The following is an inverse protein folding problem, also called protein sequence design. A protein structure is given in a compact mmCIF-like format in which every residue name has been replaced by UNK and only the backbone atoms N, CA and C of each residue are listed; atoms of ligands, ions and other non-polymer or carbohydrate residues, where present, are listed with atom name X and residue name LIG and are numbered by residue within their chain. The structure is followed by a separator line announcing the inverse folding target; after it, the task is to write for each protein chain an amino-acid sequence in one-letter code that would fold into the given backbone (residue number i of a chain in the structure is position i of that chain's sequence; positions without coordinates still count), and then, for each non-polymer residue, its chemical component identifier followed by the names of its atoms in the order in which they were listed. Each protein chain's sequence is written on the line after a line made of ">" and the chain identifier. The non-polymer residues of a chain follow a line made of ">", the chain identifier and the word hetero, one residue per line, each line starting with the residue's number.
data_IF_646983649627
#
_entry.id   IF_646983649627
#
_cell.length_a   1.000
_cell.length_b   1.000
_cell.length_c   1.000
_cell.angle_alpha   90.00
_cell.angle_beta   90.00
_cell.angle_gamma   90.00
#
_symmetry.space_group_name_H-M   'P 1'
#
loop_
_entity.id
_entity.type
_entity.pdbx_description
1 polymer ?
#
# COMPACT_ATOMS: atom_id res chain seq x y z
N UNK A 1 -51.22 -20.59 4.41
CA UNK A 1 -49.93 -21.39 5.49
C UNK A 1 -49.16 -21.61 4.55
N UNK A 2 -48.73 -21.05 3.77
CA UNK A 2 -47.18 -21.02 3.04
C UNK A 2 -46.24 -19.36 3.06
N UNK A 3 -46.43 -18.60 4.47
CA UNK A 3 -45.36 -17.76 4.35
C UNK A 3 -44.67 -18.25 5.70
N UNK A 4 -44.81 -19.12 6.44
CA UNK A 4 -43.62 -19.42 7.46
C UNK A 4 -42.79 -20.18 7.56
N UNK A 5 -42.21 -20.79 6.16
CA UNK A 5 -41.54 -22.07 5.89
C UNK A 5 -40.33 -21.19 5.40
N UNK A 6 -40.20 -19.70 4.77
CA UNK A 6 -39.89 -19.34 3.46
C UNK A 6 -38.57 -18.58 5.03
N UNK A 7 -39.29 -17.68 6.05
CA UNK A 7 -38.60 -16.78 6.93
C UNK A 7 -37.79 -18.09 8.17
N UNK A 8 -37.90 -18.96 7.83
CA UNK A 8 -36.78 -19.89 9.19
C UNK A 8 -35.64 -20.19 8.14
N UNK A 9 -35.53 -20.81 6.78
CA UNK A 9 -34.84 -21.18 6.37
C UNK A 9 -33.40 -19.55 5.95
N UNK A 10 -33.94 -18.55 6.28
CA UNK A 10 -33.21 -17.60 5.70
C UNK A 10 -32.67 -17.37 7.06
N UNK A 11 -33.00 -17.12 8.43
CA UNK A 11 -32.91 -17.10 9.16
C UNK A 11 -31.37 -17.76 9.98
N UNK A 12 -31.42 -19.30 9.67
CA UNK A 12 -30.85 -20.47 9.75
C UNK A 12 -29.30 -20.41 9.16
N UNK A 13 -29.72 -19.91 7.85
CA UNK A 13 -28.32 -19.39 6.87
C UNK A 13 -27.69 -18.47 6.91
N UNK A 14 -28.35 -17.26 8.07
CA UNK A 14 -27.72 -15.87 8.28
C UNK A 14 -26.93 -16.29 9.86
N UNK A 15 -26.70 -17.33 10.14
CA UNK A 15 -26.85 -17.52 11.86
C UNK A 15 -25.34 -18.52 11.84
N UNK A 16 -25.68 -19.56 10.51
CA UNK A 16 -24.34 -20.33 10.13
C UNK A 16 -23.08 -19.35 9.52
N UNK A 17 -23.38 -18.09 8.51
CA UNK A 17 -22.41 -17.49 8.46
C UNK A 17 -21.68 -16.65 9.48
N UNK A 18 -22.43 -16.11 10.27
CA UNK A 18 -21.52 -15.42 11.04
C UNK A 18 -21.04 -16.63 12.58
N UNK A 19 -21.62 -18.05 12.46
CA UNK A 19 -20.54 -18.65 13.48
C UNK A 19 -19.36 -19.37 12.58
N UNK A 20 -19.49 -19.06 11.11
CA UNK A 20 -17.81 -19.47 10.30
C UNK A 20 -16.91 -18.37 10.29
N UNK A 21 -17.34 -17.21 10.27
CA UNK A 21 -16.38 -15.60 10.71
C UNK A 21 -16.26 -15.68 12.25
N UNK A 22 -16.54 -16.07 12.86
CA UNK A 22 -16.15 -16.55 13.97
C UNK A 22 -15.02 -17.48 14.92
N UNK A 23 -14.68 -18.36 13.74
CA UNK A 23 -13.97 -19.84 13.67
C UNK A 23 -12.60 -19.44 13.65
N UNK A 24 -11.83 -18.58 13.37
CA UNK A 24 -10.44 -18.15 12.82
C UNK A 24 -9.79 -17.26 14.42
N UNK A 25 -10.90 -17.18 15.40
CA UNK A 25 -9.59 -17.16 16.92
C UNK A 25 -8.95 -18.43 17.28
N UNK A 26 -7.82 -18.77 16.53
CA UNK A 26 -6.69 -19.70 16.56
C UNK A 26 -6.66 -20.72 18.10
N UNK A 27 -7.33 -21.77 17.94
CA UNK A 27 -6.53 -22.42 19.27
C UNK A 27 -4.76 -22.09 18.62
N UNK A 28 -4.49 -21.36 19.63
CA UNK A 28 -2.83 -20.66 19.55
C UNK A 28 -2.22 -21.86 20.20
N UNK A 29 -1.73 -23.05 19.37
CA UNK A 29 -0.66 -23.64 19.58
C UNK A 29 0.28 -22.90 20.06
N UNK A 30 1.00 -22.03 20.34
CA UNK A 30 1.81 -20.97 20.67
C UNK A 30 3.02 -22.01 20.87
N UNK A 31 3.36 -22.27 19.58
CA UNK A 31 5.17 -23.01 19.14
C UNK A 31 5.62 -21.46 19.52
N UNK A 32 6.88 -21.66 20.99
CA UNK A 32 7.60 -20.64 21.22
C UNK A 32 7.92 -19.47 19.50
N UNK A 33 8.42 -18.34 19.65
CA UNK A 33 8.63 -17.66 18.74
C UNK A 33 10.47 -17.87 18.78
N UNK A 34 11.20 -18.15 18.11
CA UNK A 34 12.56 -18.63 18.49
C UNK A 34 13.55 -16.83 18.84
N UNK A 35 13.60 -17.36 20.26
CA UNK A 35 14.17 -15.91 21.04
C UNK A 35 15.71 -16.54 20.95
N UNK A 36 16.38 -16.30 19.87
CA UNK A 36 18.09 -17.01 19.87
C UNK A 36 18.77 -15.89 18.83
N UNK A 37 20.14 -15.81 19.69
CA UNK A 37 20.65 -15.30 18.78
C UNK A 37 21.52 -16.13 17.52
N UNK A 38 21.16 -15.49 16.13
CA UNK A 38 21.81 -16.14 15.33
C UNK A 38 20.27 -16.39 13.86
N UNK A 39 19.68 -15.58 14.49
CA UNK A 39 18.51 -15.42 13.31
C UNK A 39 19.26 -14.30 12.32
N UNK A 40 19.27 -15.54 11.09
CA UNK A 40 19.14 -14.44 9.72
C UNK A 40 18.17 -14.26 8.47
N UNK A 41 17.83 -13.56 8.36
CA UNK A 41 16.65 -13.87 7.17
C UNK A 41 16.67 -12.19 6.16
N UNK A 42 16.67 -12.34 4.66
CA UNK A 42 17.26 -11.75 3.33
C UNK A 42 15.82 -11.29 3.49
N UNK A 43 15.36 -9.53 3.38
CA UNK A 43 13.83 -9.19 2.55
C UNK A 43 14.41 -8.95 1.04
N UNK A 44 13.25 -9.11 0.05
CA UNK A 44 13.90 -8.53 -1.22
C UNK A 44 12.95 -8.13 -1.96
N UNK A 45 13.09 -6.99 -2.20
CA UNK A 45 12.05 -6.14 -3.01
C UNK A 45 12.53 -4.70 -3.59
N UNK A 46 11.61 -3.89 -3.87
CA UNK A 46 11.76 -2.44 -4.30
C UNK A 46 11.12 -2.27 -5.85
N UNK A 47 11.85 -1.32 -6.05
CA UNK A 47 11.58 -0.78 -7.24
C UNK A 47 10.62 0.79 -7.15
N UNK A 48 10.02 0.34 -6.35
CA UNK A 48 9.39 1.35 -6.19
C UNK A 48 8.80 1.74 -4.68
N UNK A 49 7.89 2.64 -4.28
CA UNK A 49 7.81 2.85 -2.68
C UNK A 49 6.48 1.83 -1.81
N UNK A 50 6.15 1.31 -2.59
CA UNK A 50 4.85 0.11 -2.75
C UNK A 50 5.34 -0.98 -2.00
N UNK A 51 6.48 -1.39 -2.87
CA UNK A 51 7.49 -2.20 -2.32
C UNK A 51 8.44 -1.93 -1.18
N UNK A 52 9.28 -0.79 -1.02
CA UNK A 52 10.00 -0.43 -0.27
C UNK A 52 9.28 -0.31 1.36
N UNK A 53 8.30 0.54 1.55
CA UNK A 53 7.44 0.97 2.71
C UNK A 53 7.16 -0.18 3.61
N UNK A 54 6.80 -1.06 2.85
CA UNK A 54 5.75 -2.72 3.48
C UNK A 54 7.45 -3.29 3.82
N UNK A 55 7.94 -3.71 2.80
CA UNK A 55 9.33 -4.32 3.45
C UNK A 55 9.95 -3.70 4.98
N UNK A 56 10.56 -2.79 4.69
CA UNK A 56 10.60 -1.71 6.22
C UNK A 56 10.18 -2.01 7.49
N UNK A 57 8.70 -2.06 7.00
CA UNK A 57 8.08 -2.08 8.01
C UNK A 57 7.68 -3.67 8.52
N UNK A 58 8.07 -4.74 7.72
CA UNK A 58 8.16 -6.53 8.19
C UNK A 58 9.31 -6.18 8.94
N UNK A 59 10.36 -5.37 7.94
CA UNK A 59 11.85 -5.68 9.12
C UNK A 59 11.42 -5.20 10.41
N UNK A 60 11.24 -4.15 10.51
CA UNK A 60 10.93 -3.40 12.06
C UNK A 60 9.98 -4.21 12.98
N UNK A 61 8.96 -4.74 12.18
CA UNK A 61 8.10 -5.39 13.14
C UNK A 61 8.99 -6.88 13.44
N UNK A 62 9.96 -7.48 12.81
CA UNK A 62 10.64 -8.78 12.86
C UNK A 62 11.68 -8.38 14.05
N UNK A 63 11.93 -6.93 14.21
CA UNK A 63 13.18 -6.70 15.00
C UNK A 63 12.45 -6.24 16.17
N UNK A 64 11.23 -5.83 16.28
CA UNK A 64 10.54 -5.67 17.84
C UNK A 64 10.25 -6.83 18.53
N UNK A 65 10.24 -8.18 17.80
CA UNK A 65 9.84 -9.40 17.71
C UNK A 65 10.90 -10.07 18.27
N UNK A 66 12.35 -9.74 17.77
CA UNK A 66 13.24 -10.33 17.49
C UNK A 66 14.51 -9.59 17.45
N UNK A 67 14.89 -8.96 18.31
CA UNK A 67 16.00 -7.69 18.46
C UNK A 67 17.08 -8.06 17.71
N UNK A 68 17.40 -9.54 18.07
CA UNK A 68 18.81 -10.10 18.16
C UNK A 68 19.01 -10.58 16.04
N UNK A 69 17.68 -10.06 15.47
CA UNK A 69 17.55 -10.85 13.97
C UNK A 69 18.65 -9.56 13.08
N UNK A 70 19.16 -10.64 12.25
CA UNK A 70 20.14 -10.09 11.38
C UNK A 70 19.60 -10.17 10.10
N UNK A 71 19.39 -8.97 9.75
CA UNK A 71 17.99 -8.56 8.10
C UNK A 71 19.27 -8.13 7.27
N UNK A 72 19.18 -8.68 5.89
CA UNK A 72 19.46 -8.52 4.91
C UNK A 72 18.96 -8.15 3.58
N UNK A 73 18.76 -6.99 2.99
CA UNK A 73 18.24 -6.63 1.98
C UNK A 73 18.48 -6.88 0.83
N UNK A 74 18.04 -7.43 -0.09
CA UNK A 74 18.46 -7.45 -1.87
C UNK A 74 17.60 -6.78 -2.41
N UNK A 75 18.26 -5.65 -3.19
CA UNK A 75 17.27 -4.61 -4.27
C UNK A 75 17.31 -4.62 -5.19
N UNK A 76 17.41 -3.81 -6.26
CA UNK A 76 17.78 -3.36 -7.58
C UNK A 76 18.58 -2.48 -7.94
N UNK A 77 19.58 -2.74 -8.18
CA UNK A 77 21.20 -1.29 -8.34
C UNK A 77 20.01 -0.14 -9.23
N UNK A 78 20.70 1.21 -8.42
CA UNK A 78 20.15 2.24 -9.19
C UNK A 78 18.86 2.81 -8.45
N UNK A 79 18.15 2.12 -8.10
CA UNK A 79 16.90 2.15 -7.36
C UNK A 79 16.48 2.58 -6.58
N UNK A 80 16.10 3.22 -5.92
CA UNK A 80 15.43 3.90 -4.75
C UNK A 80 15.64 3.19 -3.40
N UNK A 81 15.11 1.62 -3.83
CA UNK A 81 16.09 0.89 -2.43
C UNK A 81 17.28 1.04 -2.00
N UNK A 82 18.28 1.85 -2.65
CA UNK A 82 19.66 1.33 -2.36
C UNK A 82 19.81 2.60 -1.41
N UNK A 83 18.93 4.02 -1.28
CA UNK A 83 18.83 4.83 -0.49
C UNK A 83 18.20 4.84 1.01
N UNK A 84 16.59 4.62 0.34
CA UNK A 84 15.66 4.40 1.35
C UNK A 84 15.55 3.17 2.53
N UNK A 85 16.35 2.14 1.97
CA UNK A 85 16.72 0.85 3.03
C UNK A 85 18.08 1.39 3.80
N UNK A 86 18.80 2.13 3.55
CA UNK A 86 20.02 2.39 4.59
C UNK A 86 19.54 3.69 5.35
N UNK A 87 18.65 4.69 5.01
CA UNK A 87 18.03 5.61 5.81
C UNK A 87 17.49 4.95 6.93
N UNK A 88 16.76 3.82 6.49
CA UNK A 88 16.10 3.09 8.00
C UNK A 88 16.60 2.23 8.82
N UNK A 89 18.31 2.45 8.39
CA UNK A 89 19.14 1.59 9.56
C UNK A 89 19.60 -0.02 8.91
N UNK A 90 19.32 -0.50 7.76
CA UNK A 90 18.92 -1.64 7.10
C UNK A 90 20.48 -1.65 6.13
N UNK A 91 21.49 -2.61 5.88
CA UNK A 91 22.29 -3.22 5.25
C UNK A 91 21.31 -3.69 3.60
N UNK A 92 21.48 -3.36 2.61
CA UNK A 92 21.11 -3.97 1.32
C UNK A 92 22.20 -4.35 0.26
N UNK A 93 21.94 -4.60 -0.35
CA UNK A 93 22.95 -5.35 -1.96
C UNK A 93 22.26 -5.15 -3.15
N UNK A 94 22.39 -4.71 -3.84
CA UNK A 94 21.60 -4.60 -5.37
C UNK A 94 21.78 -5.31 -5.85
N UNK A 95 21.25 -5.86 -6.92
CA UNK A 95 21.54 -6.58 -8.23
C UNK A 95 21.01 -6.11 -9.41
N UNK A 96 21.71 -6.18 -10.65
CA UNK A 96 22.11 -5.76 -11.75
C UNK A 96 20.71 -6.37 -12.54
N UNK A 97 19.38 -6.34 -12.05
CA UNK A 97 18.00 -6.52 -12.51
C UNK A 97 17.27 -4.90 -13.16
N UNK A 98 16.71 -5.43 -14.55
CA UNK A 98 16.04 -4.35 -15.09
C UNK A 98 14.88 -5.34 -15.60
N UNK A 99 13.43 -4.27 -15.54
CA UNK A 99 12.46 -4.39 -16.44
C UNK A 99 12.36 -5.20 -17.91
N UNK A 100 11.25 -6.20 -18.74
CA UNK A 100 11.24 -6.47 -19.74
C UNK A 100 10.73 -5.21 -19.88
N UNK A 101 11.02 -4.54 -21.24
CA UNK A 101 10.61 -3.38 -22.61
C UNK A 101 9.39 -4.52 -23.41
N UNK A 102 8.49 -4.04 -22.87
CA UNK A 102 7.72 -4.73 -24.07
C UNK A 102 7.16 -4.25 -24.90
N UNK A 103 8.03 -3.11 -25.85
CA UNK A 103 8.01 -2.40 -26.87
C UNK A 103 9.01 -2.64 -27.72
N UNK A 104 10.28 -2.95 -27.12
CA UNK A 104 11.57 -3.31 -27.91
C UNK A 104 11.98 -4.59 -27.62
N UNK A 105 11.46 -5.57 -28.22
CA UNK A 105 12.01 -7.66 -28.02
C UNK A 105 13.59 -7.13 -28.60
N UNK A 106 14.24 -6.57 -29.46
CA UNK A 106 15.55 -6.54 -29.21
C UNK A 106 16.17 -6.33 -28.11
N UNK A 107 15.88 -5.60 -27.18
CA UNK A 107 16.24 -4.85 -26.05
C UNK A 107 16.37 -5.85 -24.91
N UNK A 108 15.33 -6.93 -24.72
CA UNK A 108 15.32 -8.13 -23.67
C UNK A 108 16.49 -9.13 -23.71
N UNK A 109 17.54 -9.19 -24.74
CA UNK A 109 18.53 -10.01 -24.79
C UNK A 109 19.46 -9.63 -23.34
N UNK A 110 19.65 -8.48 -23.76
CA UNK A 110 20.64 -7.79 -22.16
C UNK A 110 19.98 -7.95 -21.25
N UNK A 111 18.60 -7.78 -20.86
CA UNK A 111 17.62 -7.99 -20.24
C UNK A 111 17.42 -9.55 -19.27
N UNK A 112 17.48 -10.55 -20.23
CA UNK A 112 18.25 -11.89 -20.11
C UNK A 112 19.45 -11.90 -19.01
N UNK A 113 20.14 -11.24 -19.92
CA UNK A 113 21.69 -11.36 -19.08
C UNK A 113 21.97 -10.92 -18.11
N UNK A 114 21.19 -9.94 -17.66
CA UNK A 114 20.98 -9.05 -16.46
C UNK A 114 20.45 -10.41 -15.18
N UNK A 115 19.55 -11.05 -15.48
CA UNK A 115 18.34 -11.72 -14.96
C UNK A 115 19.40 -13.15 -14.68
N UNK A 116 19.98 -13.78 -15.48
CA UNK A 116 20.78 -14.87 -15.24
C UNK A 116 21.98 -14.44 -14.47
N UNK A 117 22.82 -13.13 -14.38
CA UNK A 117 23.87 -12.59 -13.48
C UNK A 117 23.32 -11.82 -12.11
N UNK A 118 22.25 -11.76 -12.42
CA UNK A 118 21.30 -11.37 -10.93
C UNK A 118 20.96 -12.84 -10.32
N UNK A 119 20.62 -13.89 -10.77
CA UNK A 119 20.26 -14.94 -10.11
C UNK A 119 22.46 -15.30 -9.46
N UNK A 120 22.93 -15.71 -10.30
CA UNK A 120 24.68 -15.97 -9.85
C UNK A 120 24.91 -15.32 -8.84
N UNK A 121 24.38 -13.90 -8.63
CA UNK A 121 24.77 -12.90 -7.95
C UNK A 121 24.01 -13.42 -6.16
N UNK A 122 22.44 -13.31 -6.61
CA UNK A 122 21.58 -13.48 -5.21
C UNK A 122 22.17 -14.93 -5.04
N UNK A 123 22.56 -15.82 -5.70
CA UNK A 123 22.85 -16.79 -4.88
C UNK A 123 24.50 -17.38 -4.29
N UNK A 124 25.46 -15.83 -4.59
CA UNK A 124 26.70 -15.66 -4.04
C UNK A 124 26.30 -14.88 -2.67
N UNK A 125 25.38 -13.72 -2.77
CA UNK A 125 24.50 -13.37 -1.51
C UNK A 125 24.02 -14.36 -0.04
N UNK A 126 23.22 -15.57 -1.00
CA UNK A 126 22.63 -16.47 0.23
C UNK A 126 23.23 -17.42 0.78
N UNK A 127 24.60 -17.40 -0.23
CA UNK A 127 25.89 -18.33 0.57
C UNK A 127 26.61 -17.91 1.34
N UNK A 128 26.96 -16.34 1.41
CA UNK A 128 27.94 -15.70 2.36
C UNK A 128 27.53 -15.57 3.60
N UNK A 129 25.69 -14.95 3.17
CA UNK A 129 24.83 -14.83 4.45
C UNK A 129 24.43 -15.64 5.27
N UNK A 130 23.73 -16.95 4.62
CA UNK A 130 23.44 -18.16 5.22
C UNK A 130 22.08 -17.67 5.72
N UNK A 131 21.19 -17.21 5.23
CA UNK A 131 19.63 -17.00 6.12
C UNK A 131 18.82 -17.87 6.15
N UNK A 132 17.71 -17.84 6.87
CA UNK A 132 17.38 -19.39 7.21
C UNK A 132 15.69 -18.97 7.04
N UNK A 133 15.63 -17.80 6.05
CA UNK A 133 14.48 -17.87 5.63
C UNK A 133 14.46 -15.99 4.85
N UNK A 134 13.48 -16.73 3.42
CA UNK A 134 13.55 -15.08 2.38
C UNK A 134 12.32 -14.70 2.38
N UNK A 135 11.87 -13.57 2.23
CA UNK A 135 10.75 -12.36 1.85
C UNK A 135 11.08 -11.85 0.65
N UNK A 136 10.17 -12.22 -0.14
CA UNK A 136 9.99 -11.61 -1.27
C UNK A 136 8.38 -10.11 -1.28
N UNK A 137 8.74 -9.04 -1.32
CA UNK A 137 7.83 -8.11 -1.18
C UNK A 137 7.28 -7.37 -2.77
N UNK A 138 7.56 -8.06 -3.07
CA UNK A 138 7.58 -7.78 -4.74
C UNK A 138 8.32 -6.52 -5.83
N UNK A 139 8.95 -6.40 -7.50
CA UNK A 139 9.71 -5.72 -7.47
C UNK A 139 10.51 -6.75 -8.33
N UNK A 140 11.83 -6.29 -9.45
CA UNK A 140 12.10 -7.37 -9.96
C UNK A 140 13.42 -7.91 -8.87
N UNK A 141 14.08 -7.53 -8.02
CA UNK A 141 15.15 -8.55 -7.45
C UNK A 141 14.72 -9.58 -6.43
N UNK A 142 12.85 -9.13 -6.09
CA UNK A 142 12.61 -10.59 -5.24
C UNK A 142 12.35 -11.56 -5.95
N UNK A 143 12.50 -11.74 -7.47
CA UNK A 143 12.32 -12.93 -8.24
C UNK A 143 13.72 -13.32 -8.37
N UNK A 144 14.78 -13.19 -8.71
CA UNK A 144 16.10 -13.59 -8.54
C UNK A 144 16.55 -14.52 -6.90
N UNK A 145 16.16 -13.62 -5.91
CA UNK A 145 16.57 -13.87 -4.85
C UNK A 145 15.33 -14.94 -4.43
N UNK A 146 14.22 -14.78 -4.00
CA UNK A 146 13.50 -15.92 -3.94
C UNK A 146 13.45 -17.15 -5.10
N UNK A 147 13.80 -17.57 -6.13
CA UNK A 147 14.40 -18.16 -6.41
C UNK A 147 14.88 -19.38 -6.22
N UNK A 148 16.39 -18.18 -6.09
CA UNK A 148 17.69 -18.68 -5.70
C UNK A 148 17.51 -19.38 -4.35
N UNK A 149 16.84 -18.90 -3.00
CA UNK A 149 16.94 -19.10 -2.04
C UNK A 149 15.87 -20.72 -2.15
N UNK A 150 14.62 -20.68 -2.62
CA UNK A 150 13.80 -22.25 -2.92
C UNK A 150 14.84 -22.93 -3.18
N UNK A 151 15.44 -22.65 -4.54
CA UNK A 151 16.83 -23.86 -5.07
C UNK A 151 17.88 -23.78 -4.36
N UNK A 152 18.14 -23.75 -3.07
CA UNK A 152 19.08 -24.05 -2.36
C UNK A 152 18.50 -24.43 -0.71
N UNK A 153 16.66 -24.75 -1.07
CA UNK A 153 16.05 -25.26 0.32
C UNK A 153 15.73 -24.24 1.38
N UNK A 154 15.83 -23.04 1.25
CA UNK A 154 15.52 -21.86 1.91
C UNK A 154 14.07 -21.73 2.14
N UNK A 155 13.21 -21.79 2.99
CA UNK A 155 11.89 -21.07 3.30
C UNK A 155 11.34 -19.84 2.47
N UNK A 156 10.46 -19.34 1.93
CA UNK A 156 10.39 -18.17 1.16
C UNK A 156 9.05 -18.06 1.63
N UNK A 157 8.56 -16.90 2.16
CA UNK A 157 7.29 -16.23 1.97
C UNK A 157 7.50 -15.09 1.08
N UNK A 158 6.22 -15.15 0.78
CA UNK A 158 5.84 -13.84 -0.48
C UNK A 158 5.05 -12.68 0.42
N UNK A 159 4.62 -11.46 0.76
CA UNK A 159 3.78 -10.87 0.89
C UNK A 159 3.29 -9.74 -0.40
N UNK A 160 1.73 -9.78 -1.24
CA UNK A 160 1.23 -9.26 -2.05
C UNK A 160 0.80 -8.17 -1.61
N UNK A 161 0.52 -7.25 -1.82
CA UNK A 161 0.26 -5.87 -1.20
C UNK A 161 -1.16 -5.21 -2.43
N UNK A 162 -1.24 -6.00 -3.67
CA UNK A 162 -2.47 -5.56 -4.28
C UNK A 162 -3.48 -6.91 -4.62
N UNK A 163 -4.74 -6.14 -5.14
CA UNK A 163 -6.20 -7.20 -5.08
C UNK A 163 -5.81 -7.91 -7.03
N UNK A 164 -4.46 -7.57 -7.30
CA UNK A 164 -4.42 -7.84 -8.85
C UNK A 164 -2.88 -8.99 -8.48
N UNK A 165 -2.72 -10.14 -8.29
CA UNK A 165 -1.16 -10.74 -7.95
C UNK A 165 0.29 -10.04 -9.10
N UNK A 166 0.74 -9.70 -8.69
CA UNK A 166 2.22 -9.06 -9.70
C UNK A 166 2.53 -10.51 -10.17
N UNK A 167 3.22 -10.53 -11.91
CA UNK A 167 3.81 -11.20 -12.24
C UNK A 167 5.07 -12.47 -11.58
N UNK A 168 5.56 -11.88 -11.35
CA UNK A 168 7.05 -12.49 -10.35
C UNK A 168 6.37 -13.09 -8.79
N UNK A 169 5.54 -12.74 -8.12
CA UNK A 169 4.86 -13.19 -7.18
C UNK A 169 3.74 -14.68 -7.34
N UNK A 170 2.87 -14.63 -8.83
CA UNK A 170 2.62 -15.70 -8.93
C UNK A 170 3.35 -17.18 -9.80
N UNK A 171 5.10 -16.16 -10.24
CA UNK A 171 5.71 -17.40 -10.26
C UNK A 171 6.51 -18.10 -9.22
N UNK A 172 6.46 -17.15 -8.53
CA UNK A 172 6.93 -17.76 -6.79
C UNK A 172 6.31 -18.68 -6.23
N UNK A 173 4.58 -18.57 -6.42
CA UNK A 173 3.88 -18.98 -5.34
C UNK A 173 4.15 -20.38 -4.99
N UNK A 174 4.22 -21.50 -6.11
CA UNK A 174 3.69 -22.60 -5.87
C UNK A 174 5.11 -23.26 -4.91
N UNK A 175 6.53 -22.57 -5.22
CA UNK A 175 7.85 -22.57 -3.87
C UNK A 175 7.20 -22.07 -3.01
N UNK A 176 6.75 -21.05 -2.80
CA UNK A 176 6.69 -20.27 -1.14
C UNK A 176 5.65 -21.41 -0.39
N UNK A 177 6.22 -21.01 1.08
CA UNK A 177 5.48 -21.51 1.57
C UNK A 177 4.51 -20.91 2.98
N UNK A 178 4.47 -19.71 2.54
CA UNK A 178 3.17 -18.90 2.56
C UNK A 178 3.30 -17.64 2.34
N UNK A 179 2.21 -17.16 1.46
CA UNK A 179 1.76 -16.01 0.85
C UNK A 179 0.63 -15.06 1.46
N UNK A 180 1.36 -14.05 2.06
CA UNK A 180 0.57 -12.65 2.87
C UNK A 180 -0.01 -11.66 1.78
N UNK A 181 -1.40 -11.60 2.14
CA UNK A 181 -2.14 -11.44 0.68
C UNK A 181 -3.06 -9.92 2.07
N UNK A 182 -2.88 -8.99 1.00
CA UNK A 182 -4.22 -7.59 1.60
C UNK A 182 -5.55 -7.99 1.23
N UNK A 183 -5.59 -8.31 0.29
CA UNK A 183 -6.90 -8.58 -0.62
C UNK A 183 -8.17 -9.72 -0.69
N UNK A 184 -8.62 -9.90 -0.33
CA UNK A 184 -9.73 -11.14 -0.58
C UNK A 184 -9.73 -12.07 -2.03
N UNK A 185 -9.66 -12.96 -2.77
CA UNK A 185 -10.23 -13.60 -3.70
C UNK A 185 -8.88 -13.65 -4.16
N UNK A 186 -7.84 -13.71 -3.89
CA UNK A 186 -6.65 -14.21 -3.98
C UNK A 186 -5.94 -15.82 -4.40
N UNK A 187 -6.69 -16.62 -4.47
CA UNK A 187 -7.15 -17.62 -4.18
C UNK A 187 -6.97 -18.06 -6.01
N UNK A 188 -7.34 -17.29 -6.82
CA UNK A 188 -7.31 -17.12 -8.25
C UNK A 188 -5.70 -17.05 -8.61
N UNK A 189 -4.90 -16.64 -8.23
CA UNK A 189 -3.55 -16.33 -8.57
C UNK A 189 -2.67 -17.33 -7.72
N UNK A 190 -2.89 -17.75 -6.25
CA UNK A 190 -2.22 -18.53 -5.35
C UNK A 190 -2.77 -19.24 -4.87
N UNK A 191 -2.20 -21.01 -4.50
CA UNK A 191 -2.78 -22.02 -3.83
C UNK A 191 -3.04 -21.46 -2.76
N UNK A 192 -4.65 -21.66 -2.15
CA UNK A 192 -5.05 -21.08 -1.54
C UNK A 192 -4.63 -21.62 -0.08
N UNK A 193 -4.38 -22.81 0.12
CA UNK A 193 -3.95 -23.65 1.55
C UNK A 193 -2.18 -22.23 1.82
N UNK A 194 -1.55 -21.66 0.99
CA UNK A 194 -0.96 -20.99 1.45
C UNK A 194 -0.91 -19.35 1.53
N UNK A 195 -2.52 -19.40 1.52
CA UNK A 195 -2.83 -18.27 1.47
C UNK A 195 -3.09 -17.49 3.39
N UNK A 196 -2.60 -16.30 3.74
CA UNK A 196 -2.93 -15.35 4.52
C UNK A 196 -3.41 -13.98 4.31
N UNK A 197 -4.34 -14.29 5.25
CA UNK A 197 -5.16 -12.59 5.07
C UNK A 197 -4.24 -11.65 5.85
N UNK A 198 -3.34 -10.98 5.86
CA UNK A 198 -2.51 -10.36 6.87
C UNK A 198 -2.71 -8.42 6.23
N UNK A 199 -3.27 -8.15 5.87
CA UNK A 199 -3.07 -6.66 5.31
C UNK A 199 -2.01 -6.47 4.75
N UNK A 200 -1.99 -5.16 4.34
CA UNK A 200 -0.81 -4.42 4.11
C UNK A 200 0.24 -3.68 4.88
N UNK A 201 1.22 -3.41 5.64
CA UNK A 201 1.97 -3.21 6.30
C UNK A 201 2.12 -1.88 5.97
N UNK A 202 1.73 -0.93 6.83
CA UNK A 202 1.43 0.49 7.20
C UNK A 202 2.52 1.58 8.08
N UNK A 203 2.47 2.54 7.44
CA UNK A 203 3.56 3.30 8.86
C UNK A 203 2.80 3.60 10.33
N UNK A 204 3.93 2.97 11.02
CA UNK A 204 3.60 2.87 12.44
C UNK A 204 3.37 4.62 12.62
N UNK A 205 3.74 5.26 12.63
CA UNK A 205 3.75 6.62 13.16
C UNK A 205 2.20 7.50 13.02
N UNK A 206 0.93 6.26 11.71
CA UNK A 206 0.26 6.43 11.78
C UNK A 206 -1.00 5.73 12.71
N UNK A 207 -0.37 5.53 13.52
CA UNK A 207 -1.45 4.51 14.60
C UNK A 207 -1.27 4.79 15.65
N UNK A 208 -0.34 5.55 16.03
CA UNK A 208 -0.21 5.76 17.80
C UNK A 208 -0.49 6.94 18.11
N UNK A 209 -1.12 7.94 17.52
CA UNK A 209 -1.20 9.62 17.98
C UNK A 209 -3.01 9.84 17.52
N UNK A 210 -3.27 10.32 18.94
CA UNK A 210 -4.61 11.23 19.26
C UNK A 210 -4.65 12.44 18.80
N UNK A 211 -4.47 12.51 17.20
CA UNK A 211 -4.45 14.16 16.83
C UNK A 211 -6.37 14.60 17.05
N UNK A 212 -6.12 15.42 17.25
CA UNK A 212 -7.66 16.06 17.33
C UNK A 212 -7.56 16.81 16.27
N UNK A 213 -8.65 16.67 15.24
CA UNK A 213 -9.26 17.51 14.34
C UNK A 213 -8.62 18.73 13.86
N UNK A 214 -9.51 19.82 14.83
CA UNK A 214 -9.28 21.34 15.07
C UNK A 214 -7.60 21.49 15.12
N UNK A 215 -7.00 20.71 15.76
CA UNK A 215 -5.52 21.03 16.06
C UNK A 215 -4.80 20.88 14.85
N UNK A 216 -5.07 19.56 13.64
CA UNK A 216 -4.67 18.94 13.02
C UNK A 216 -5.00 20.02 12.05
N UNK A 217 -5.92 21.17 11.88
CA UNK A 217 -6.24 21.86 10.48
C UNK A 217 -5.75 23.26 11.15
N UNK A 218 -6.02 23.46 12.37
CA UNK A 218 -5.58 24.90 12.83
C UNK A 218 -3.67 24.49 12.29
N UNK A 219 -2.67 23.23 12.38
CA UNK A 219 -1.28 23.15 11.99
C UNK A 219 -1.06 23.44 10.49
N UNK A 220 -2.31 23.15 9.58
CA UNK A 220 -2.23 23.99 8.39
C UNK A 220 -2.68 25.23 7.88
N UNK A 221 -2.84 25.95 8.93
CA UNK A 221 -3.30 27.73 8.86
C UNK A 221 -4.37 27.57 8.33
N UNK A 222 -5.52 26.49 8.67
CA UNK A 222 -6.62 26.62 8.18
C UNK A 222 -7.92 26.21 8.84
N UNK A 223 -8.98 26.71 8.99
CA UNK A 223 -10.16 26.92 9.87
C UNK A 223 -10.69 25.72 10.30
N UNK A 224 -10.93 25.42 11.49
CA UNK A 224 -11.43 24.27 11.89
C UNK A 224 -12.80 23.97 11.99
N UNK A 225 -13.76 25.01 11.77
CA UNK A 225 -15.04 25.00 11.50
C UNK A 225 -15.33 24.42 10.35
N UNK A 226 -14.78 24.99 9.16
CA UNK A 226 -14.39 24.11 7.82
C UNK A 226 -14.53 22.64 7.37
N UNK A 227 -14.88 22.16 6.91
CA UNK A 227 -14.93 21.01 6.18
C UNK A 227 -13.07 21.12 5.32
N UNK A 228 -12.74 19.93 5.57
CA UNK A 228 -11.23 19.75 5.38
C UNK A 228 -11.46 18.46 3.54
N UNK A 229 -10.97 19.28 2.41
CA UNK A 229 -10.49 17.48 1.38
C UNK A 229 -8.75 17.69 1.19
N UNK A 230 -8.24 16.45 2.03
CA UNK A 230 -6.84 15.99 1.33
C UNK A 230 -6.42 15.84 0.04
N UNK A 231 -5.90 16.16 -0.77
CA UNK A 231 -5.50 15.45 -2.08
C UNK A 231 -4.08 15.37 -2.06
N UNK A 232 -4.55 14.10 -2.39
CA UNK A 232 -2.48 13.38 -2.51
C UNK A 232 -2.55 12.77 -3.73
N UNK A 233 -1.13 13.04 -4.21
CA UNK A 233 -0.65 12.71 -5.86
C UNK A 233 0.48 11.72 -5.88
N UNK A 234 1.06 11.14 -4.32
CA UNK A 234 1.96 10.62 -3.88
C UNK A 234 2.92 11.05 -3.94
N UNK A 235 4.32 10.70 -3.74
CA UNK A 235 5.25 11.71 -3.93
C UNK A 235 5.78 12.03 -5.03
N UNK A 236 5.19 11.73 -6.52
CA UNK A 236 5.89 12.05 -7.44
C UNK A 236 4.83 13.13 -7.99
N UNK A 237 3.88 13.27 -7.45
CA UNK A 237 2.61 14.01 -7.81
C UNK A 237 1.55 13.11 -8.81
N UNK A 238 0.38 13.42 -9.07
CA UNK A 238 -0.13 12.60 -9.90
C UNK A 238 -0.94 13.95 -11.11
N UNK A 239 -0.23 13.82 -12.38
CA UNK A 239 -0.18 14.75 -13.03
C UNK A 239 -1.61 15.26 -13.74
N UNK A 240 -2.56 14.47 -13.98
CA UNK A 240 -4.19 14.32 -14.06
C UNK A 240 -4.85 15.28 -12.90
N UNK A 241 -4.91 14.44 -11.74
CA UNK A 241 -4.88 15.56 -10.13
C UNK A 241 -4.99 16.78 -10.47
N UNK A 242 -3.27 17.56 -10.49
CA UNK A 242 -2.82 18.85 -10.65
C UNK A 242 -3.62 19.15 -11.58
N UNK A 243 -3.29 18.52 -12.62
CA UNK A 243 -4.13 19.11 -13.99
C UNK A 243 -5.51 20.23 -13.88
N UNK A 244 -6.19 19.00 -13.18
CA UNK A 244 -7.86 19.19 -13.03
C UNK A 244 -7.89 20.28 -11.68
N UNK A 245 -6.98 20.08 -10.49
CA UNK A 245 -7.44 21.40 -9.49
C UNK A 245 -6.90 22.27 -9.87
N UNK A 246 -5.65 22.92 -10.89
CA UNK A 246 -5.45 23.91 -11.60
C UNK A 246 -6.05 24.27 -12.52
N UNK A 247 -6.63 24.09 -12.94
CA UNK A 247 -8.16 24.62 -13.77
C UNK A 247 -9.26 24.66 -13.18
N UNK A 248 -9.32 24.20 -11.91
CA UNK A 248 -10.09 24.35 -10.72
C UNK A 248 -9.76 25.40 -9.59
N UNK A 249 -9.01 26.37 -10.00
CA UNK A 249 -8.56 27.10 -9.10
C UNK A 249 -9.97 27.99 -8.64
N UNK A 250 -10.70 28.44 -9.76
CA UNK A 250 -11.77 29.42 -9.32
C UNK A 250 -12.95 28.68 -8.39
N UNK A 251 -13.04 27.34 -8.69
CA UNK A 251 -14.24 27.14 -8.35
C UNK A 251 -13.52 26.68 -7.02
N UNK A 252 -12.23 26.31 -6.40
CA UNK A 252 -11.92 26.16 -5.13
C UNK A 252 -12.47 27.59 -4.31
N UNK A 253 -11.66 29.09 -5.04
CA UNK A 253 -11.82 29.97 -4.32
C UNK A 253 -13.25 30.63 -3.88
N UNK A 254 -14.39 30.23 -5.37
CA UNK A 254 -15.56 30.29 -5.13
C UNK A 254 -16.63 29.66 -3.92
N UNK A 255 -15.87 28.73 -3.45
CA UNK A 255 -16.14 27.65 -2.12
C UNK A 255 -15.51 27.84 -1.07
N UNK A 256 -15.38 29.16 -0.52
CA UNK A 256 -14.85 29.08 0.63
C UNK A 256 -15.61 28.47 1.89
N UNK A 257 -16.60 27.78 1.83
CA UNK A 257 -16.49 27.16 3.38
C UNK A 257 -16.48 25.49 3.32
N UNK A 258 -15.37 25.36 2.10
CA UNK A 258 -14.90 24.27 1.94
C UNK A 258 -13.43 24.51 2.20
N UNK A 259 -12.13 23.52 2.35
CA UNK A 259 -11.12 24.06 1.92
C UNK A 259 -9.90 22.89 1.86
N UNK A 260 -8.85 22.73 1.68
CA UNK A 260 -7.70 21.83 0.97
C UNK A 260 -7.01 21.78 1.59
N UNK A 261 -6.14 20.99 1.42
CA UNK A 261 -4.42 20.54 1.69
C UNK A 261 -4.33 20.16 0.32
N UNK A 262 -3.41 20.47 -0.57
CA UNK A 262 -2.95 19.64 -1.83
C UNK A 262 -1.71 19.48 -1.50
N UNK A 263 -1.16 18.15 -1.32
CA UNK A 263 0.08 18.16 -1.80
C UNK A 263 0.21 17.62 -3.65
N UNK A 264 1.08 18.63 -3.95
CA UNK A 264 1.43 18.40 -5.85
C UNK A 264 2.27 17.62 -6.19
N UNK A 265 3.64 16.90 -5.35
CA UNK A 265 5.01 16.44 -5.55
C UNK A 265 5.98 17.45 -6.14
N UNK A 266 7.14 17.23 -6.06
CA UNK A 266 8.13 18.26 -6.84
C UNK A 266 8.11 18.72 -7.90
N UNK A 267 7.65 18.28 -9.13
CA UNK A 267 7.66 18.47 -10.00
C UNK A 267 6.91 19.38 -10.70
N UNK A 268 5.68 19.45 -9.82
CA UNK A 268 4.32 19.98 -10.43
C UNK A 268 4.32 21.42 -9.20
N UNK A 269 4.41 21.63 -7.97
CA UNK A 269 4.52 22.89 -7.27
C UNK A 269 4.82 24.12 -7.93
N UNK A 270 6.08 24.35 -8.75
CA UNK A 270 6.30 25.87 -9.57
C UNK A 270 5.01 26.03 -10.82
N UNK A 271 4.53 25.02 -10.91
CA UNK A 271 3.65 24.92 -12.12
C UNK A 271 2.42 25.53 -11.48
N UNK A 272 1.85 24.86 -10.30
CA UNK A 272 1.21 24.97 -9.46
C UNK A 272 1.08 26.68 -8.55
N UNK A 273 1.86 26.94 -8.20
CA UNK A 273 2.44 28.21 -7.38
C UNK A 273 1.94 29.50 -8.56
N UNK A 274 2.33 29.36 -10.08
CA UNK A 274 2.22 30.23 -11.25
C UNK A 274 0.81 30.46 -11.38
N UNK A 275 -0.09 29.19 -11.56
CA UNK A 275 -1.25 29.11 -11.88
C UNK A 275 -2.14 30.09 -10.56
N UNK A 276 -1.82 29.58 -9.57
CA UNK A 276 -2.39 30.41 -8.41
C UNK A 276 -2.21 32.12 -8.35
N UNK A 277 -1.01 32.12 -9.16
CA UNK A 277 -0.54 33.83 -9.04
C UNK A 277 -1.09 34.75 -10.10
N UNK A 278 -1.49 33.60 -11.20
CA UNK A 278 -2.58 33.95 -12.90
C UNK A 278 -3.49 34.24 -11.99
N UNK A 279 -4.33 33.37 -11.54
CA UNK A 279 -5.65 33.41 -11.22
C UNK A 279 -5.69 34.76 -9.61
N UNK A 280 -4.89 34.78 -9.01
CA UNK A 280 -5.41 35.52 -7.94
C UNK A 280 -4.72 36.94 -8.47
N UNK A 281 -4.05 37.26 -9.28
CA UNK A 281 -2.39 38.64 -9.25
C UNK A 281 -1.57 38.80 -8.22
N UNK A 282 -1.86 37.80 -7.15
CA UNK A 282 -0.69 37.96 -5.94
C UNK A 282 0.49 36.56 -5.91
N UNK A 283 1.56 37.11 -6.13
CA UNK A 283 2.50 36.61 -5.93
C UNK A 283 2.57 35.31 -4.52
N UNK A 284 2.73 34.17 -4.40
CA UNK A 284 2.72 33.12 -3.78
C UNK A 284 4.13 33.69 -2.41
N UNK A 285 4.08 34.36 -1.79
CA UNK A 285 5.01 35.18 -0.79
C UNK A 285 5.76 33.93 0.46
N UNK A 286 4.75 32.92 0.65
CA UNK A 286 4.98 32.03 1.61
C UNK A 286 4.72 30.42 1.05
N UNK A 287 5.53 29.20 1.31
CA UNK A 287 5.99 28.24 0.50
C UNK A 287 4.32 27.51 0.59
N UNK A 288 3.68 27.71 1.58
CA UNK A 288 2.85 26.93 2.03
C UNK A 288 1.19 27.49 2.11
N UNK A 289 1.52 29.07 1.90
CA UNK A 289 -0.21 29.63 2.31
C UNK A 289 0.21 30.43 0.80
N UNK A 290 -1.21 30.24 0.50
CA UNK A 290 -1.82 30.10 -0.93
C UNK A 290 -2.74 31.95 -1.34
N UNK A 291 -2.39 32.20 -1.91
CA UNK A 291 -3.18 33.60 -1.87
C UNK A 291 -4.65 33.21 -2.02
N UNK A 292 -4.99 32.30 -2.17
CA UNK A 292 -6.60 31.59 -1.85
C UNK A 292 -6.61 31.09 -0.22
N UNK A 293 -7.84 31.63 0.31
CA UNK A 293 -7.23 31.59 1.99
C UNK A 293 -7.77 30.23 2.03
N UNK A 294 -8.40 29.20 1.59
CA UNK A 294 -8.98 28.01 1.79
C UNK A 294 -8.17 26.99 1.11
N UNK A 295 -7.22 27.41 0.43
CA UNK A 295 -6.21 26.56 -0.20
C UNK A 295 -4.53 25.97 0.63
N UNK A 296 -4.24 25.36 1.21
CA UNK A 296 -2.94 25.31 1.32
C UNK A 296 -2.40 24.22 0.48
N UNK A 297 -0.66 24.59 -0.11
CA UNK A 297 -0.66 23.79 -1.07
C UNK A 297 0.52 23.50 -0.68
N UNK A 298 1.53 22.34 -0.89
CA UNK A 298 2.71 22.19 -0.71
C UNK A 298 3.74 21.15 -1.91
N UNK A 299 4.92 20.52 -2.19
CA UNK A 299 5.20 19.72 -2.47
C UNK A 299 5.08 18.43 -2.39
N UNK A 300 4.95 18.24 -0.74
CA UNK A 300 4.83 17.36 -0.33
C UNK A 300 5.06 17.76 1.38
N UNK A 301 3.86 16.75 2.29
CA UNK A 301 3.78 16.97 3.10
C UNK A 301 4.28 15.99 3.95
N UNK A 302 4.78 16.22 4.98
CA UNK A 302 5.78 15.28 6.15
C UNK A 302 4.96 14.84 7.37
N UNK A 303 4.43 15.56 7.53
CA UNK A 303 3.58 15.00 8.59
C UNK A 303 1.86 14.57 8.30
N UNK A 304 2.12 13.50 7.75
CA UNK A 304 1.05 12.98 7.30
C UNK A 304 -0.25 12.22 8.60
N UNK A 305 0.76 12.07 9.51
CA UNK A 305 -0.39 12.18 10.76
C UNK A 305 -1.68 13.41 10.50
N UNK A 306 -0.82 14.62 10.79
CA UNK A 306 -2.09 15.74 11.01
C UNK A 306 -2.37 15.76 9.92
N UNK A 307 -2.29 15.43 8.80
CA UNK A 307 -2.73 15.53 7.19
C UNK A 307 -4.08 14.56 7.53
N UNK A 308 -4.05 13.68 7.78
CA UNK A 308 -4.90 12.81 7.84
C UNK A 308 -6.25 12.83 8.77
N UNK A 309 -5.44 13.55 9.95
CA UNK A 309 -6.94 14.19 11.19
C UNK A 309 -7.44 15.24 10.34
N UNK A 310 -6.85 15.91 9.68
CA UNK A 310 -7.36 17.00 9.15
C UNK A 310 -8.45 16.75 8.14
N UNK A 311 -8.40 15.68 7.56
CA UNK A 311 -9.38 15.42 6.53
C UNK A 311 -10.70 15.10 6.84
N UNK A 312 -12.06 15.28 6.39
CA UNK A 312 -12.90 15.17 6.07
C UNK A 312 -13.21 14.23 4.75
N UNK A 313 -12.54 14.67 4.07
CA UNK A 313 -12.32 13.67 2.58
C UNK A 313 -10.92 13.63 1.94
N UNK A 314 -10.96 12.29 1.37
CA UNK A 314 -9.61 12.39 0.43
C UNK A 314 -9.80 11.95 -0.73
N UNK A 315 -8.57 12.94 -1.75
CA UNK A 315 -8.76 12.30 -3.09
C UNK A 315 -7.37 11.84 -2.83
N UNK A 316 -7.29 10.59 -3.55
CA UNK A 316 -5.78 10.09 -4.07
C UNK A 316 -5.72 8.83 -5.18
N UNK A 317 -4.51 8.93 -5.74
CA UNK A 317 -4.22 7.72 -6.75
C UNK A 317 -4.70 6.16 -5.95
N UNK A 318 -5.22 5.47 -5.88
CA UNK A 318 -5.42 4.00 -5.79
C UNK A 318 -4.09 2.97 -5.79
N UNK A 319 -2.54 3.28 -4.82
CA UNK A 319 -1.89 2.47 -4.27
C UNK A 319 -2.40 1.80 -3.25
N UNK A 320 -1.95 0.79 -3.05
CA UNK A 320 -2.00 -0.08 -2.36
C UNK A 320 -1.79 -0.11 -0.74
N UNK A 321 -0.42 0.72 -0.38
CA UNK A 321 -0.16 1.35 0.90
C UNK A 321 -0.56 2.04 0.99
N UNK A 322 -1.85 3.27 0.10
CA UNK A 322 -2.44 4.64 0.39
C UNK A 322 -3.81 3.77 1.06
N UNK A 323 -3.86 3.31 0.47
CA UNK A 323 -5.51 2.37 0.28
C UNK A 323 -6.20 2.00 1.83
N UNK A 324 -4.28 1.09 2.28
CA UNK A 324 -4.33 0.40 3.97
C UNK A 324 -4.48 1.53 4.70
N UNK A 325 -3.57 2.52 4.61
CA UNK A 325 -3.72 3.60 5.39
C UNK A 325 -5.37 4.59 5.43
N UNK A 326 -6.05 4.27 4.62
CA UNK A 326 -7.20 5.06 4.66
C UNK A 326 -8.29 3.85 4.82
N UNK A 327 -8.48 2.87 4.85
CA UNK A 327 -9.07 1.85 5.87
C UNK A 327 -8.72 2.24 7.24
N UNK A 328 -7.63 1.98 7.51
CA UNK A 328 -7.27 1.97 9.22
C UNK A 328 -7.16 2.85 9.74
N UNK A 329 -7.39 4.36 9.09
CA UNK A 329 -7.97 5.66 9.85
C UNK A 329 -9.25 5.85 9.27
N UNK A 330 -10.42 5.07 8.41
CA UNK A 330 -11.47 5.11 8.50
C UNK A 330 -12.01 6.41 7.87
N UNK A 331 -10.64 6.49 6.32
CA UNK A 331 -11.17 8.29 5.57
C UNK A 331 -12.11 7.67 4.62
N UNK A 332 -13.07 8.56 4.28
CA UNK A 332 -13.75 8.94 3.30
C UNK A 332 -12.65 9.25 1.92
N UNK A 333 -12.59 8.38 1.18
CA UNK A 333 -11.91 8.62 -0.14
C UNK A 333 -12.70 8.70 -1.24
N UNK A 334 -12.68 9.41 -2.17
CA UNK A 334 -12.34 9.30 -4.04
C UNK A 334 -11.04 9.20 -4.45
N UNK A 335 -11.00 8.14 -5.31
CA UNK A 335 -10.20 7.39 -6.27
C UNK A 335 -9.84 7.60 -7.02
N UNK A 336 -8.77 7.83 -7.73
CA UNK A 336 -8.70 8.00 -8.84
C UNK A 336 -7.38 7.23 -9.70
N UNK A 337 -7.31 6.18 -10.15
CA UNK A 337 -6.62 5.29 -10.59
C UNK A 337 -5.39 5.65 -11.50
N UNK A 338 -4.44 5.61 -10.73
CA UNK A 338 -3.35 6.02 -12.47
C UNK A 338 -3.19 4.34 -13.53
N UNK A 339 -3.47 5.18 -14.81
CA UNK A 339 -3.58 4.13 -16.33
C UNK A 339 -2.36 4.11 -16.47
N UNK A 340 -1.33 4.17 -15.74
CA UNK A 340 0.34 4.17 -16.23
C UNK A 340 1.08 2.71 -15.13
N UNK A 341 0.31 2.33 -14.53
CA UNK A 341 0.82 1.22 -13.54
C UNK A 341 0.40 0.13 -14.70
N UNK A 342 1.59 -1.11 -13.84
CA UNK A 342 1.49 -2.52 -14.15
C UNK A 342 -0.01 -3.19 -14.32
N UNK A 343 -0.23 -4.00 -15.23
CA UNK A 343 -1.09 -4.70 -15.42
C UNK A 343 -2.37 -3.76 -14.63
N UNK A 344 -2.70 -2.45 -14.33
CA UNK A 344 -3.81 -1.78 -14.13
C UNK A 344 -4.56 -1.64 -12.26
N UNK A 345 -3.29 -2.76 -12.00
CA UNK A 345 -3.60 -2.59 -10.43
C UNK A 345 -4.35 -1.21 -9.52
N UNK A 346 -3.96 -0.58 -10.08
CA UNK A 346 -4.62 0.72 -9.11
C UNK A 346 -5.75 1.49 -9.69
N UNK A 347 -6.82 0.38 -10.87
CA UNK A 347 -8.17 0.47 -10.68
C UNK A 347 -8.36 -0.68 -10.32
N UNK A 348 -7.82 -1.87 -10.17
CA UNK A 348 -8.15 -3.02 -9.48
C UNK A 348 -8.34 -2.88 -8.16
N UNK A 349 -7.53 -2.76 -7.25
CA UNK A 349 -7.62 -2.32 -5.74
C UNK A 349 -8.54 -1.05 -5.47
N UNK A 350 -8.72 -0.05 -6.54
CA UNK A 350 -10.01 1.15 -6.25
C UNK A 350 -11.53 0.41 -6.32
N UNK A 351 -11.66 -0.53 -7.28
CA UNK A 351 -12.86 -1.06 -7.62
C UNK A 351 -13.10 -2.95 -6.26
N UNK A 352 -11.81 -3.03 -5.81
CA UNK A 352 -12.11 -3.64 -4.98
C UNK A 352 -12.55 -3.25 -3.44
N UNK A 353 -12.39 -1.74 -3.30
CA UNK A 353 -13.10 -0.88 -2.15
C UNK A 353 -14.81 -0.52 -2.63
N UNK A 354 -14.73 -0.11 -3.67
CA UNK A 354 -16.20 0.35 -4.40
C UNK A 354 -17.28 -0.49 -4.26
N UNK A 355 -16.94 -2.01 -4.49
CA UNK A 355 -17.70 -2.88 -4.71
C UNK A 355 -18.05 -3.12 -3.42
N UNK A 356 -17.98 -2.53 -2.10
CA UNK A 356 -18.15 -2.61 -0.86
C UNK A 356 -18.93 -1.49 -0.34
N UNK A 357 -18.97 -0.34 -1.39
CA UNK A 357 -19.40 0.93 -1.03
C UNK A 357 -18.41 1.63 0.05
N UNK A 358 -17.27 1.28 -0.42
CA UNK A 358 -16.02 1.68 0.42
C UNK A 358 -15.50 3.15 0.31
N UNK A 359 -15.08 3.56 -0.99
CA UNK A 359 -14.89 4.44 -1.93
C UNK A 359 -15.96 5.07 -2.97
N UNK A 360 -15.42 6.22 -3.67
CA UNK A 360 -15.87 6.74 -5.16
C UNK A 360 -14.71 6.52 -5.84
N UNK A 361 -15.22 5.99 -6.81
CA UNK A 361 -14.23 5.85 -8.08
C UNK A 361 -14.38 6.91 -9.31
N UNK A 362 -13.37 7.61 -9.99
CA UNK A 362 -13.56 8.33 -11.11
C UNK A 362 -12.10 8.07 -11.82
N UNK A 363 -12.59 8.16 -12.88
CA UNK A 363 -11.79 7.52 -13.99
C UNK A 363 -10.41 8.38 -14.33
N UNK A 364 -9.26 8.39 -14.38
CA UNK A 364 -8.28 9.49 -14.54
C UNK A 364 -8.55 10.39 -15.94
N UNK A 365 -9.06 9.59 -17.35
CA UNK A 365 -9.76 10.20 -18.14
C UNK A 365 -10.60 11.16 -18.63
N UNK A 366 -11.89 11.10 -16.64
CA UNK A 366 -12.85 11.68 -16.82
C UNK A 366 -12.51 13.02 -15.47
N UNK A 367 -11.65 13.08 -14.98
CA UNK A 367 -11.10 13.43 -13.73
C UNK A 367 -11.05 15.15 -13.78
N UNK A 368 -10.80 15.33 -14.89
CA UNK A 368 -10.82 17.38 -15.51
C UNK A 368 -12.83 17.77 -15.54
N UNK A 369 -13.41 16.51 -15.58
CA UNK A 369 -14.98 17.72 -15.67
C UNK A 369 -15.58 16.73 -14.48
N UNK A 370 -15.38 15.43 -13.70
CA UNK A 370 -16.06 15.16 -12.52
C UNK A 370 -15.48 15.11 -11.55
N UNK A 371 -13.65 14.76 -11.29
CA UNK A 371 -13.42 14.91 -10.08
C UNK A 371 -13.77 16.41 -8.76
N UNK A 372 -14.07 17.41 -9.24
CA UNK A 372 -14.13 18.41 -7.91
C UNK A 372 -15.60 18.58 -7.88
N UNK A 373 -16.46 18.38 -9.22
CA UNK A 373 -17.99 18.51 -8.73
C UNK A 373 -18.11 17.02 -7.86
N UNK A 374 -17.36 16.01 -8.01
CA UNK A 374 -18.31 15.16 -7.12
C UNK A 374 -17.53 15.32 -5.54
N UNK A 375 -16.38 15.66 -5.45
CA UNK A 375 -15.66 15.79 -4.18
C UNK A 375 -16.47 17.03 -3.41
N UNK A 376 -17.50 18.15 -4.34
CA UNK A 376 -17.93 18.81 -3.42
C UNK A 376 -19.10 18.63 -3.29
N UNK A 377 -19.82 17.75 -3.89
CA UNK A 377 -20.89 16.89 -3.75
C UNK A 377 -21.16 16.15 -2.53
N UNK A 378 -20.25 15.69 -2.57
CA UNK A 378 -19.31 14.12 -1.52
C UNK A 378 -19.59 15.25 0.22
N UNK A 379 -18.75 15.70 -0.07
CA UNK A 379 -17.78 16.99 1.03
C UNK A 379 -19.35 17.36 1.81
N UNK A 380 -20.35 17.62 0.82
CA UNK A 380 -21.52 18.60 1.78
C UNK A 380 -22.29 17.95 1.91
N UNK A 381 -22.32 16.76 1.84
CA UNK A 381 -23.06 15.10 2.21
C UNK A 381 -22.49 14.35 3.39
N UNK A 382 -23.22 14.81 4.38
CA UNK A 382 -22.11 14.32 5.94
C UNK A 382 -22.67 12.53 6.32
N UNK A 383 -23.94 11.91 5.38
CA UNK A 383 -24.92 10.72 5.40
C UNK A 383 -23.66 9.93 4.39
N UNK A 384 -23.54 10.20 3.36
CA UNK A 384 -22.26 9.87 2.39
C UNK A 384 -20.81 9.52 3.08
N UNK A 385 -20.59 10.70 3.45
CA UNK A 385 -19.16 10.74 3.97
C UNK A 385 -19.13 9.67 5.46
N UNK A 386 -19.90 9.68 6.71
CA UNK A 386 -20.60 8.58 7.68
C UNK A 386 -20.44 7.25 6.70
N UNK A 387 -21.09 6.69 5.76
CA UNK A 387 -21.45 5.33 5.24
C UNK A 387 -19.87 5.46 4.47
N UNK A 388 -19.08 6.39 3.85
CA UNK A 388 -17.77 5.89 3.10
C UNK A 388 -17.26 5.68 4.30
N UNK A 389 -17.28 6.22 5.07
CA UNK A 389 -16.10 6.16 6.78
C UNK A 389 -16.65 4.68 7.46
N UNK A 390 -17.83 4.19 7.78
CA UNK A 390 -18.28 2.93 8.12
C UNK A 390 -17.93 1.85 7.38
N UNK A 391 -18.07 1.67 5.97
CA UNK A 391 -17.62 0.77 5.04
C UNK A 391 -16.20 0.89 4.90
N UNK A 392 -15.27 1.74 4.76
CA UNK A 392 -13.93 1.56 4.86
C UNK A 392 -13.24 0.58 5.93
N UNK A 393 -13.54 1.41 7.18
CA UNK A 393 -13.50 0.92 7.84
C UNK A 393 -13.57 -0.35 8.54
N UNK A 394 -14.47 -1.47 7.95
CA UNK A 394 -14.79 -2.92 7.60
C UNK A 394 -13.85 -3.30 7.40
N UNK A 395 -12.82 -2.86 6.46
CA UNK A 395 -12.01 -3.27 5.40
C UNK A 395 -10.25 -2.92 6.09
N UNK A 396 -10.29 -2.33 7.16
CA UNK A 396 -9.20 -2.47 8.09
C UNK A 396 -8.35 -3.78 8.91
N UNK A 397 -7.03 -3.99 8.35
CA UNK A 397 -6.20 -4.96 8.68
C UNK A 397 -5.37 -4.68 9.63
N UNK A 398 -5.58 -4.29 10.84
CA UNK A 398 -4.23 -3.46 11.73
C UNK A 398 -3.27 -4.82 12.38
N UNK A 399 -2.28 -4.54 12.69
CA UNK A 399 -1.34 -5.11 12.71
C UNK A 399 -0.32 -5.93 11.85
N UNK A 400 -0.59 -5.73 10.58
CA UNK A 400 -0.52 -6.48 9.51
C UNK A 400 1.72 -7.06 9.11
N UNK A 401 2.28 -6.01 9.84
CA UNK A 401 3.41 -6.05 9.75
C UNK A 401 3.73 -6.77 10.96
N UNK A 402 3.60 -6.98 12.35
CA UNK A 402 3.27 -7.98 13.41
C UNK A 402 3.08 -9.52 12.90
N UNK A 403 1.58 -9.66 11.99
CA UNK A 403 1.12 -10.91 11.47
C UNK A 403 1.98 -11.26 10.84
N UNK A 404 2.81 -10.40 9.59
CA UNK A 404 3.96 -11.31 8.84
C UNK A 404 5.25 -11.48 9.36
N UNK A 405 5.43 -10.67 10.15
CA UNK A 405 6.86 -10.83 11.28
C UNK A 405 6.68 -12.40 11.73
N UNK A 406 5.82 -12.42 11.93
CA UNK A 406 5.41 -14.13 13.03
C UNK A 406 5.45 -14.72 12.26
N UNK A 407 4.51 -14.62 11.41
CA UNK A 407 4.49 -15.53 10.05
C UNK A 407 6.17 -16.18 9.64
N UNK A 408 7.15 -15.01 9.25
CA UNK A 408 8.32 -15.14 8.98
C UNK A 408 8.66 -16.20 10.06
N UNK A 409 8.78 -15.89 11.43
CA UNK A 409 9.92 -15.49 12.31
C UNK A 409 9.48 -17.69 12.04
N UNK A 410 7.85 -18.21 12.53
CA UNK A 410 7.45 -19.29 11.95
C UNK A 410 8.29 -19.99 11.30
N UNK A 411 8.55 -19.74 10.22
CA UNK A 411 9.21 -20.28 8.91
C UNK A 411 10.30 -20.62 9.33
N UNK A 412 11.48 -20.07 10.60
CA UNK A 412 12.52 -20.33 10.52
C UNK A 412 12.55 -22.17 10.69
N UNK A 413 11.17 -22.71 11.00
CA UNK A 413 11.44 -24.47 10.81
C UNK A 413 11.08 -24.71 9.53
N UNK A 414 11.50 -25.84 9.05
CA UNK A 414 10.82 -26.51 8.09
C UNK A 414 9.65 -26.48 7.75
N UNK A 415 9.26 -25.87 5.90
CA UNK A 415 8.02 -25.69 6.20
C UNK A 415 7.67 -27.28 5.99
N UNK A 416 6.29 -28.01 5.94
CA UNK A 416 5.95 -29.18 6.02
C UNK A 416 5.58 -29.42 4.31
N UNK A 417 6.74 -30.90 4.11
CA UNK A 417 6.86 -30.92 2.16
C UNK A 417 5.33 -30.94 2.08
N UNK A 418 4.70 -31.08 1.05
CA UNK A 418 3.74 -31.24 0.49
C UNK A 418 3.44 -33.02 0.42
N UNK A 419 2.94 -33.37 0.96
CA UNK A 419 2.59 -34.50 1.22
C UNK A 419 2.75 -35.38 -0.19
N UNK A 420 3.50 -36.55 -0.25
CA UNK A 420 3.95 -36.87 -1.79
C UNK A 420 2.34 -36.93 -2.32
N UNK A 421 2.46 -36.97 -3.52
CA UNK A 421 1.25 -37.76 -4.17
C UNK A 421 2.18 -39.68 -4.40
N UNK A 422 1.24 -40.27 -3.26
CA UNK A 422 1.48 -41.60 -3.62
C UNK A 422 1.77 -42.25 -5.11
N UNK A 423 2.76 -42.54 -4.85
CA UNK A 423 2.83 -44.26 -6.44
C UNK A 423 1.78 -44.57 -6.44
#
# INVERSE_FOLDING_TARGET
>A
SNGEHANNTKIKKNKNMSKEANNYTTKSNSTPLPTGKGVRLIISGGGTGGHIFPAISIANAIKELCPDAEILFVGAEGRMEMQRVPDAGYRIIGLPVAGFDRKHLWKNFSVLLKLIRSQWKARSIIKEFRPQVAVGVGGYASGPTLKMAGMMGIPTLIQEQNSYAGVTNKLLAQKACKICVAYEGMEKFFPAEKIIMTGNPVRQNLLGHSILHADAVKYFGLNPEKKTILILGGSLGARTINQTLTAGLDIIRTHPDVQFIWQTGKIYIDQVREAITATTGEAVRNPHISAIPNLYVTDFIKDMANAYAAADLVISRAGAGSISEFCLLHKPVILVPSPNVAEDHQTKNALALVDKDAAIYVKDVEAKEKLLPVALETIANPEKLQDLSKNIAKLALPDSATIIAKEVLKSLSPCPSPVGRGE
#
